data_IF_511733064193
#
_entry.id   IF_511733064193
#
_cell.length_a   1.000
_cell.length_b   1.000
_cell.length_c   1.000
_cell.angle_alpha   90.00
_cell.angle_beta   90.00
_cell.angle_gamma   90.00
#
_symmetry.space_group_name_H-M   'P 1'
#
loop_
_entity.id
_entity.type
_entity.pdbx_description
1 polymer ?
#
# COMPACT_ATOMS: atom_id res chain seq x y z
N UNK A 1 8.81 39.08 -56.04
CA UNK A 1 8.23 38.92 -55.21
C UNK A 1 8.18 37.13 -54.66
N UNK A 2 8.86 36.64 -53.69
CA UNK A 2 9.03 35.51 -53.27
C UNK A 2 8.07 34.96 -52.41
N UNK A 3 6.78 34.37 -53.08
CA UNK A 3 6.12 33.83 -52.09
C UNK A 3 6.61 32.58 -51.19
N UNK A 4 6.85 32.22 -49.89
CA UNK A 4 7.79 31.08 -49.44
C UNK A 4 6.67 30.06 -49.63
N UNK A 5 7.10 29.61 -49.68
CA UNK A 5 6.82 27.49 -50.62
C UNK A 5 6.37 26.87 -49.38
N UNK A 6 6.78 27.39 -47.83
CA UNK A 6 6.48 26.16 -46.90
C UNK A 6 5.17 26.73 -45.58
N UNK A 7 4.04 25.93 -46.21
CA UNK A 7 3.05 26.16 -45.13
C UNK A 7 3.70 25.34 -43.76
N UNK A 8 4.09 26.20 -42.71
CA UNK A 8 4.44 25.49 -41.34
C UNK A 8 3.68 25.73 -40.60
N UNK A 9 2.14 26.20 -41.37
CA UNK A 9 0.94 26.24 -40.28
C UNK A 9 0.36 25.03 -40.14
N UNK A 10 -0.29 24.40 -41.17
CA UNK A 10 -0.66 23.21 -40.98
C UNK A 10 0.12 21.83 -40.30
N UNK A 11 1.47 22.17 -40.23
CA UNK A 11 2.47 21.00 -39.20
C UNK A 11 2.05 21.66 -37.94
N UNK A 12 2.27 22.63 -37.26
CA UNK A 12 2.07 22.95 -36.22
C UNK A 12 0.42 23.10 -35.75
N UNK A 13 -0.82 23.26 -36.30
CA UNK A 13 -1.75 22.88 -36.30
C UNK A 13 -2.25 21.49 -36.34
N UNK A 14 -1.26 20.68 -37.07
CA UNK A 14 -1.62 18.99 -36.68
C UNK A 14 -1.02 18.77 -34.82
N UNK A 15 -0.14 19.56 -34.61
CA UNK A 15 0.45 18.86 -33.72
C UNK A 15 0.05 19.44 -32.34
N UNK A 16 -0.95 20.21 -32.69
CA UNK A 16 -1.73 20.75 -31.52
C UNK A 16 -3.21 20.07 -31.55
N UNK A 17 -3.23 19.65 -32.54
CA UNK A 17 -4.34 18.71 -32.38
C UNK A 17 -4.12 16.95 -32.28
N UNK A 18 -2.86 16.55 -32.10
CA UNK A 18 -2.37 15.66 -31.82
C UNK A 18 -2.62 15.43 -30.10
N UNK A 19 -1.76 16.59 -29.85
CA UNK A 19 -1.88 16.71 -28.49
C UNK A 19 -2.97 16.91 -27.85
N UNK A 20 -3.75 17.51 -28.20
CA UNK A 20 -5.49 17.60 -27.65
C UNK A 20 -5.99 15.98 -27.20
N UNK A 21 -5.92 15.52 -28.57
CA UNK A 21 -6.72 13.77 -28.74
C UNK A 21 -5.45 13.37 -27.69
N UNK A 22 -4.28 13.00 -27.39
CA UNK A 22 -3.85 12.47 -26.72
C UNK A 22 -4.18 12.65 -24.95
N UNK A 23 -4.41 14.05 -24.81
CA UNK A 23 -4.67 14.56 -23.40
C UNK A 23 -6.54 14.58 -23.22
N UNK A 24 -7.42 14.00 -24.24
CA UNK A 24 -8.46 13.86 -23.98
C UNK A 24 -8.70 12.05 -24.12
N UNK A 25 -7.99 11.04 -24.43
CA UNK A 25 -7.56 9.52 -24.41
C UNK A 25 -7.02 9.22 -23.06
N UNK A 26 -6.40 10.13 -22.48
CA UNK A 26 -5.43 9.83 -21.53
C UNK A 26 -6.56 10.04 -19.63
N UNK A 27 -7.44 11.46 -20.41
CA UNK A 27 -8.62 11.79 -19.43
C UNK A 27 -9.59 10.74 -19.50
N UNK A 28 -9.87 10.03 -20.30
CA UNK A 28 -10.95 8.91 -21.02
C UNK A 28 -10.43 7.56 -20.23
N UNK A 29 -9.32 7.03 -20.58
CA UNK A 29 -8.72 6.12 -20.01
C UNK A 29 -8.53 6.24 -18.00
N UNK A 30 -7.93 7.47 -17.25
CA UNK A 30 -8.40 7.61 -16.55
C UNK A 30 -9.72 7.00 -15.66
N UNK A 31 -10.64 7.85 -16.35
CA UNK A 31 -12.03 7.66 -15.94
C UNK A 31 -12.31 6.12 -15.88
N UNK A 32 -12.36 5.40 -17.08
CA UNK A 32 -12.78 4.25 -17.13
C UNK A 32 -11.77 3.42 -15.72
N UNK A 33 -10.47 3.45 -15.52
CA UNK A 33 -9.66 2.79 -14.54
C UNK A 33 -10.09 3.03 -13.52
N UNK A 34 -10.40 4.70 -12.50
CA UNK A 34 -10.99 5.01 -11.52
C UNK A 34 -12.26 4.17 -11.27
N UNK A 35 -13.41 4.15 -12.29
CA UNK A 35 -14.90 3.32 -12.13
C UNK A 35 -14.47 2.02 -12.22
N UNK A 36 -13.42 1.66 -12.76
CA UNK A 36 -13.01 -0.47 -12.83
C UNK A 36 -12.63 -0.46 -11.71
N UNK A 37 -11.23 0.21 -11.20
CA UNK A 37 -10.97 -0.24 -9.21
C UNK A 37 -12.15 0.32 -8.36
N UNK A 38 -12.70 1.35 -8.66
CA UNK A 38 -13.89 1.29 -7.81
C UNK A 38 -14.96 -0.36 -7.09
N UNK A 39 -15.31 -0.92 -8.67
CA UNK A 39 -15.96 -2.26 -8.95
C UNK A 39 -15.40 -3.40 -8.57
N UNK A 40 -13.96 -2.95 -8.77
CA UNK A 40 -13.47 -4.52 -7.91
C UNK A 40 -13.27 -4.18 -6.16
N UNK A 41 -13.03 -3.02 -5.80
CA UNK A 41 -12.52 -3.37 -4.51
C UNK A 41 -14.41 -3.42 -3.94
N UNK A 42 -15.16 -2.78 -4.61
CA UNK A 42 -16.49 -3.03 -3.77
C UNK A 42 -16.98 -4.46 -4.03
N UNK A 43 -16.29 -5.01 -5.11
CA UNK A 43 -16.48 -6.65 -4.82
C UNK A 43 -15.83 -7.33 -3.94
N UNK A 44 -14.72 -7.13 -3.96
CA UNK A 44 -13.70 -7.52 -2.97
C UNK A 44 -13.88 -6.86 -1.10
N UNK A 45 -15.16 -6.02 -1.53
CA UNK A 45 -15.22 -6.00 -0.19
C UNK A 45 -16.80 -6.95 0.52
N UNK A 46 -17.81 -6.52 -0.55
CA UNK A 46 -18.71 -7.64 0.06
C UNK A 46 -18.18 -9.18 0.29
N UNK A 47 -17.28 -9.99 -0.55
CA UNK A 47 -16.90 -11.11 -0.38
C UNK A 47 -16.44 -11.55 1.00
N UNK A 48 -15.38 -10.19 1.24
CA UNK A 48 -14.95 -10.32 2.74
C UNK A 48 -15.58 -10.32 3.59
N UNK A 49 -16.69 -9.20 3.61
CA UNK A 49 -17.98 -9.28 4.65
C UNK A 49 -18.38 -10.49 4.92
N UNK A 50 -19.19 -11.18 3.79
CA UNK A 50 -19.63 -12.43 3.86
C UNK A 50 -18.87 -13.79 4.26
N UNK A 51 -18.19 -13.95 4.02
CA UNK A 51 -16.64 -14.42 5.07
C UNK A 51 -16.57 -14.35 6.35
N UNK A 52 -16.52 -12.85 6.58
CA UNK A 52 -16.58 -12.45 7.85
C UNK A 52 -17.52 -12.88 9.11
N UNK A 53 -18.96 -12.79 8.23
CA UNK A 53 -19.96 -13.35 9.08
C UNK A 53 -20.36 -14.88 8.78
N UNK A 54 -19.85 -15.45 7.88
CA UNK A 54 -19.92 -16.92 8.12
C UNK A 54 -19.56 -17.10 9.43
N UNK A 55 -18.39 -16.78 9.41
CA UNK A 55 -17.33 -17.17 10.42
C UNK A 55 -17.73 -16.85 11.56
N UNK A 56 -18.44 -15.74 11.90
CA UNK A 56 -18.96 -14.86 13.05
C UNK A 56 -20.69 -15.67 13.43
N UNK A 57 -21.32 -15.93 12.77
CA UNK A 57 -22.34 -16.72 12.89
C UNK A 57 -22.54 -17.97 12.55
N UNK A 58 -21.31 -19.16 12.01
CA UNK A 58 -21.62 -19.93 11.82
C UNK A 58 -20.48 -20.77 12.68
N UNK A 59 -19.53 -20.84 12.08
CA UNK A 59 -17.80 -21.47 12.24
C UNK A 59 -17.73 -21.47 12.98
N UNK A 60 -17.59 -20.41 14.46
CA UNK A 60 -17.12 -20.46 15.58
C UNK A 60 -18.11 -20.87 16.35
N UNK A 61 -19.44 -20.03 16.53
CA UNK A 61 -20.56 -20.99 17.07
C UNK A 61 -20.51 -22.48 17.11
N UNK A 62 -20.55 -23.09 16.07
CA UNK A 62 -20.53 -24.36 15.73
C UNK A 62 -19.23 -25.07 16.47
N UNK A 63 -17.91 -24.80 16.37
CA UNK A 63 -17.29 -25.37 16.78
C UNK A 63 -17.32 -25.09 18.49
N UNK A 64 -18.01 -24.10 18.95
CA UNK A 64 -18.41 -24.03 20.63
C UNK A 64 -18.94 -25.28 20.83
N UNK A 65 -19.85 -25.38 20.07
CA UNK A 65 -20.89 -26.44 20.70
C UNK A 65 -20.13 -27.77 20.50
N UNK A 66 -19.35 -28.25 19.68
CA UNK A 66 -18.42 -29.11 19.02
C UNK A 66 -17.36 -29.59 20.05
N UNK A 67 -17.03 -28.37 20.74
CA UNK A 67 -15.97 -29.02 21.99
C UNK A 67 -16.89 -28.45 23.73
N UNK A 68 -18.04 -28.44 23.61
CA UNK A 68 -18.48 -28.32 24.73
C UNK A 68 -19.15 -29.64 24.78
N UNK A 69 -19.69 -30.39 23.72
CA UNK A 69 -19.81 -32.15 23.44
C UNK A 69 -18.66 -32.76 24.49
N UNK A 70 -17.53 -32.54 23.20
CA UNK A 70 -16.36 -33.08 23.46
C UNK A 70 -15.75 -33.42 24.95
N UNK A 71 -15.98 -31.66 25.64
CA UNK A 71 -15.57 -31.89 27.17
C UNK A 71 -16.75 -32.91 28.26
N UNK A 72 -17.66 -32.93 27.99
CA UNK A 72 -18.97 -34.12 28.17
C UNK A 72 -18.62 -35.35 27.56
N UNK A 73 -18.31 -35.58 26.63
CA UNK A 73 -17.41 -37.01 26.69
C UNK A 73 -16.50 -37.59 27.04
N UNK A 74 -15.39 -36.30 27.54
CA UNK A 74 -14.73 -36.78 27.79
C UNK A 74 -14.72 -36.77 29.77
N UNK A 75 -15.09 -35.71 30.26
CA UNK A 75 -15.79 -36.12 31.79
C UNK A 75 -16.57 -37.18 31.93
N UNK A 76 -17.43 -37.96 30.90
CA UNK A 76 -17.73 -39.20 30.92
C UNK A 76 -16.78 -40.59 30.57
N UNK A 77 -15.53 -40.28 30.59
CA UNK A 77 -14.88 -41.16 30.07
C UNK A 77 -14.82 -42.23 28.30
N UNK A 78 -15.89 -41.36 27.63
CA UNK A 78 -16.03 -41.94 26.70
C UNK A 78 -15.51 -40.93 25.56
N UNK A 79 -14.61 -39.78 26.11
CA UNK A 79 -13.25 -39.54 24.99
C UNK A 79 -12.06 -38.97 25.70
N UNK A 80 -10.86 -39.57 25.13
CA UNK A 80 -9.85 -39.22 25.64
C UNK A 80 -9.08 -37.97 25.99
N UNK A 81 -8.05 -37.40 26.48
CA UNK A 81 -7.14 -36.88 27.09
C UNK A 81 -6.71 -36.18 25.01
N UNK A 82 -6.23 -37.03 24.40
CA UNK A 82 -5.80 -36.50 23.38
C UNK A 82 -6.97 -35.86 22.04
N UNK A 83 -8.02 -36.66 22.36
CA UNK A 83 -9.17 -36.02 21.61
C UNK A 83 -9.67 -34.76 21.93
N UNK A 84 -9.27 -34.39 23.11
CA UNK A 84 -9.70 -32.93 24.17
C UNK A 84 -8.62 -31.97 23.66
N UNK A 85 -7.12 -32.31 23.18
CA UNK A 85 -6.07 -31.64 22.68
C UNK A 85 -6.30 -31.20 21.21
N UNK A 86 -6.52 -32.28 20.46
CA UNK A 86 -7.53 -32.16 19.10
C UNK A 86 -8.43 -31.21 18.65
N UNK A 87 -9.55 -31.36 19.53
CA UNK A 87 -10.51 -30.09 19.67
C UNK A 87 -9.87 -28.93 20.04
N UNK A 88 -9.00 -28.69 21.23
CA UNK A 88 -8.57 -27.38 21.23
C UNK A 88 -7.67 -26.56 20.07
N UNK A 89 -6.76 -27.67 19.67
CA UNK A 89 -6.39 -27.42 18.37
C UNK A 89 -7.17 -26.63 16.80
N UNK A 90 -8.45 -27.69 17.00
CA UNK A 90 -9.52 -27.41 16.15
C UNK A 90 -10.42 -25.87 16.05
N UNK A 91 -10.45 -25.69 17.46
CA UNK A 91 -10.92 -24.51 18.27
C UNK A 91 -10.16 -23.00 17.93
N UNK A 92 -8.76 -23.42 17.80
CA UNK A 92 -7.79 -21.83 17.99
C UNK A 92 -7.78 -22.07 16.74
N UNK A 93 -7.84 -23.09 15.32
CA UNK A 93 -7.48 -22.66 13.96
C UNK A 93 -9.08 -21.86 13.83
N UNK A 94 -10.19 -22.07 14.23
CA UNK A 94 -11.30 -22.05 14.18
C UNK A 94 -11.89 -20.19 13.91
N UNK A 95 -11.00 -19.77 15.46
CA UNK A 95 -10.38 -18.47 16.06
C UNK A 95 -9.82 -17.92 15.07
N UNK A 96 -8.83 -18.64 14.91
CA UNK A 96 -7.46 -17.62 13.73
C UNK A 96 -8.47 -17.47 12.73
N UNK A 97 -9.34 -18.14 11.89
CA UNK A 97 -10.04 -18.16 10.55
C UNK A 97 -10.86 -16.94 10.49
N UNK A 98 -11.56 -16.68 12.00
CA UNK A 98 -12.13 -15.96 12.08
C UNK A 98 -11.32 -14.52 12.15
N UNK A 99 -10.38 -14.19 12.82
CA UNK A 99 -9.59 -12.93 12.64
C UNK A 99 -9.13 -12.77 11.71
N UNK A 100 -8.41 -14.03 10.69
CA UNK A 100 -7.74 -13.65 9.54
C UNK A 100 -9.02 -13.09 8.67
N UNK A 101 -10.00 -13.45 8.43
CA UNK A 101 -11.74 -12.82 7.86
C UNK A 101 -11.42 -11.74 8.77
N UNK A 102 -11.75 -11.32 9.33
CA UNK A 102 -11.65 -9.72 9.66
C UNK A 102 -10.84 -9.28 9.63
N UNK A 103 -9.83 -9.25 9.16
CA UNK A 103 -8.65 -8.55 8.63
C UNK A 103 -8.39 -8.44 7.43
N UNK A 104 -8.61 -9.55 6.37
CA UNK A 104 -9.34 -9.04 5.04
C UNK A 104 -10.36 -8.23 4.73
N UNK A 105 -11.31 -8.12 5.50
CA UNK A 105 -13.23 -7.63 5.62
C UNK A 105 -12.11 -5.90 5.80
N UNK A 106 -11.82 -5.67 6.81
CA UNK A 106 -11.05 -4.21 7.30
C UNK A 106 -10.10 -3.78 5.95
N UNK A 107 -9.25 -4.58 5.72
CA UNK A 107 -8.22 -4.12 3.92
C UNK A 107 -9.07 -4.32 3.26
N UNK A 108 -10.31 -4.31 2.37
CA UNK A 108 -10.87 -4.95 1.88
C UNK A 108 -12.16 -3.10 1.78
N UNK A 109 -12.35 -3.04 3.03
CA UNK A 109 -12.74 -1.65 3.48
C UNK A 109 -12.02 -0.49 3.19
N UNK A 110 -10.93 -0.54 3.98
CA UNK A 110 -9.80 0.94 3.34
C UNK A 110 -9.22 0.62 1.88
N UNK A 111 -9.59 -0.32 1.03
CA UNK A 111 -9.08 0.08 -0.08
C UNK A 111 -10.45 0.52 -1.01
N UNK A 112 -11.81 -0.07 -0.66
CA UNK A 112 -12.83 0.06 -1.18
C UNK A 112 -12.73 1.80 -1.18
N UNK A 113 -12.80 2.81 0.20
CA UNK A 113 -12.54 3.71 0.70
C UNK A 113 -11.89 4.27 0.15
N UNK A 114 -9.80 4.17 -0.08
CA UNK A 114 -9.26 4.94 -0.79
C UNK A 114 -9.88 5.02 -2.55
N UNK A 115 -10.73 3.50 -3.11
CA UNK A 115 -10.84 4.27 -4.53
C UNK A 115 -11.99 5.00 -4.51
N UNK A 116 -13.37 5.13 -3.53
CA UNK A 116 -14.06 6.48 -3.86
C UNK A 116 -13.48 8.03 -3.50
N UNK A 117 -12.23 8.18 -2.76
CA UNK A 117 -11.86 9.03 -2.18
C UNK A 117 -11.11 9.69 -3.69
N UNK A 118 -11.26 9.08 -4.26
CA UNK A 118 -9.81 8.75 -5.49
C UNK A 118 -8.48 8.19 -5.15
N UNK A 119 -7.80 8.17 -6.03
CA UNK A 119 -6.11 8.08 -5.90
C UNK A 119 -6.33 9.38 -6.45
N UNK A 120 -5.70 10.11 -5.03
CA UNK A 120 -4.59 11.19 -5.44
C UNK A 120 -3.84 10.74 -6.92
N UNK A 121 -4.26 12.01 -8.25
CA UNK A 121 -3.28 11.25 -9.27
C UNK A 121 -1.84 11.27 -8.96
N UNK A 122 -0.91 10.39 -9.36
CA UNK A 122 0.40 10.47 -8.87
C UNK A 122 1.29 11.79 -9.11
N UNK A 123 1.09 11.88 -7.92
CA UNK A 123 2.30 13.00 -7.81
C UNK A 123 3.23 12.89 -8.72
N UNK A 124 3.02 12.87 -9.90
CA UNK A 124 4.30 12.81 -10.66
C UNK A 124 5.59 13.08 -10.08
N UNK A 125 6.09 12.22 -9.40
CA UNK A 125 7.25 12.81 -8.74
C UNK A 125 8.31 13.45 -9.44
N UNK A 126 8.19 14.44 -9.67
CA UNK A 126 8.65 15.61 -10.70
C UNK A 126 10.15 15.34 -11.21
N UNK A 127 9.75 14.39 -12.62
CA UNK A 127 10.86 13.91 -13.01
C UNK A 127 11.76 15.30 -12.70
N UNK A 128 12.97 15.12 -12.11
CA UNK A 128 13.72 16.09 -11.59
C UNK A 128 14.55 17.25 -13.10
N UNK A 129 14.03 18.02 -13.38
CA UNK A 129 15.14 18.70 -14.69
C UNK A 129 15.87 17.95 -14.84
N UNK A 130 16.46 17.33 -16.17
CA UNK A 130 17.53 16.84 -16.59
C UNK A 130 18.24 18.15 -16.70
N UNK A 131 19.05 18.80 -15.44
CA UNK A 131 19.90 19.60 -15.50
C UNK A 131 20.73 19.42 -17.24
N UNK A 132 21.00 20.26 -18.39
CA UNK A 132 22.15 19.94 -19.05
C UNK A 132 23.40 20.56 -18.38
N UNK A 133 24.23 19.12 -18.13
CA UNK A 133 25.73 19.22 -17.54
C UNK A 133 26.60 20.44 -17.84
N UNK A 134 26.72 21.36 -17.36
CA UNK A 134 27.33 22.41 -17.81
C UNK A 134 28.66 22.50 -16.76
N UNK A 135 29.34 21.27 -16.72
CA UNK A 135 30.32 21.31 -16.74
C UNK A 135 31.71 21.58 -17.66
N UNK A 136 31.89 23.29 -17.94
CA UNK A 136 32.62 23.59 -18.64
C UNK A 136 33.58 24.58 -17.91
N UNK A 137 34.80 24.14 -17.81
CA UNK A 137 36.09 24.62 -17.61
C UNK A 137 36.08 25.75 -16.35
N UNK A 138 37.14 25.15 -15.06
CA UNK A 138 37.83 26.36 -14.16
C UNK A 138 38.44 25.10 -13.49
N UNK A 139 39.66 25.48 -13.89
CA UNK A 139 41.13 25.05 -13.10
C UNK A 139 42.54 25.46 -14.14
N UNK A 140 43.62 25.72 -13.24
CA UNK A 140 43.98 25.48 -12.07
C UNK A 140 44.78 26.59 -11.06
N UNK A 141 45.37 26.34 -9.66
CA UNK A 141 46.43 26.80 -9.00
C UNK A 141 46.41 28.19 -8.25
N UNK A 142 46.11 28.08 -6.86
CA UNK A 142 47.81 28.32 -6.42
C UNK A 142 47.59 28.71 -4.51
N UNK A 143 48.40 27.78 -3.64
CA UNK A 143 48.66 28.41 -2.42
C UNK A 143 48.38 27.92 -1.80
N UNK A 144 48.55 26.90 -0.61
CA UNK A 144 49.81 26.84 0.41
C UNK A 144 49.15 26.83 1.99
N UNK A 145 49.02 25.77 2.36
CA UNK A 145 50.06 25.31 3.29
C UNK A 145 49.59 25.62 5.41
N UNK A 146 49.41 24.55 5.55
CA UNK A 146 49.95 24.26 7.53
C UNK A 146 48.37 25.15 8.52
N UNK A 147 48.36 24.33 9.47
CA UNK A 147 49.08 23.30 10.17
C UNK A 147 48.37 23.00 11.68
N UNK A 148 48.08 21.61 11.99
CA UNK A 148 47.83 21.10 13.34
C UNK A 148 47.25 22.16 14.50
N UNK A 149 46.23 21.52 14.90
CA UNK A 149 46.63 21.51 16.52
C UNK A 149 45.64 20.31 16.99
N UNK A 150 45.93 19.76 18.33
CA UNK A 150 45.43 18.25 18.85
C UNK A 150 44.55 19.17 19.54
N UNK A 151 43.78 17.95 20.31
CA UNK A 151 42.95 18.40 21.51
C UNK A 151 41.56 19.44 21.83
N UNK A 152 40.64 18.39 22.02
CA UNK A 152 39.85 17.78 23.07
C UNK A 152 38.55 17.32 22.89
N UNK A 153 38.80 15.79 23.83
CA UNK A 153 38.14 14.81 24.25
C UNK A 153 37.38 15.44 25.39
N UNK A 154 35.88 15.91 25.26
CA UNK A 154 34.97 15.39 26.51
C UNK A 154 33.63 15.94 25.68
N UNK A 155 32.80 15.05 26.00
CA UNK A 155 31.60 14.86 25.51
C UNK A 155 30.90 13.37 25.68
N UNK A 156 31.14 12.26 26.46
CA UNK A 156 30.67 11.40 26.96
C UNK A 156 29.74 12.14 28.39
N UNK A 157 28.85 11.89 28.54
CA UNK A 157 27.98 12.11 30.00
C UNK A 157 26.82 12.73 29.16
N UNK A 158 25.86 11.92 29.18
CA UNK A 158 24.09 12.20 29.98
C UNK A 158 23.14 11.31 29.32
N UNK A 159 23.78 10.08 29.92
CA UNK A 159 22.31 8.82 30.43
C UNK A 159 22.21 8.96 31.73
N UNK A 160 20.91 9.15 32.38
CA UNK A 160 19.87 9.50 33.76
C UNK A 160 19.45 11.14 33.75
N UNK A 161 18.68 11.30 33.04
CA UNK A 161 17.82 11.66 34.08
C UNK A 161 16.30 12.06 33.25
N UNK A 162 15.29 10.75 33.66
CA UNK A 162 14.38 11.22 33.61
C UNK A 162 13.63 9.77 34.11
N UNK A 163 13.33 9.62 35.34
CA UNK A 163 12.86 9.37 36.42
C UNK A 163 11.57 9.61 37.35
N UNK A 164 9.99 9.57 36.66
CA UNK A 164 9.01 9.50 37.79
C UNK A 164 7.93 9.26 37.24
#
# INVERSE_FOLDING_TARGET
MRIPLFDWGSAQVARAEAIYMQSANRLAQTAIDARSEVRESYSAYLTSYDVAKHYRDEVVPLRKIVSDEMLLRYNGMLASVFELLADSRDQAVAVNGYIDALKDYWLAETELQQSLGGRFPPLAMSQAPDVPDIHDAHDPSTHTAQSQTVTNSTRERRVRDFRR
#
